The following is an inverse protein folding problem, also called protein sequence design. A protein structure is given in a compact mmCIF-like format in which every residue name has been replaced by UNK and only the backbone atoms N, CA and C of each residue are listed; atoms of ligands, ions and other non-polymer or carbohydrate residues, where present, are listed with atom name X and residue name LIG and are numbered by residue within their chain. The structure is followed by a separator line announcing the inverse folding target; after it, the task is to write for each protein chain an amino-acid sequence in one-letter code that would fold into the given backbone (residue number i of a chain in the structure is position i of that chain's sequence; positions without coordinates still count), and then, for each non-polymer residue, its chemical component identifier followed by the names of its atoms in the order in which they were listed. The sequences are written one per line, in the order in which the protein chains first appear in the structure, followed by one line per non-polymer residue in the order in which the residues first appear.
data_IF_265373252251
#
_entry.id   IF_265373252251
#
_cell.length_a   1.000
_cell.length_b   1.000
_cell.length_c   1.000
_cell.angle_alpha   90.00
_cell.angle_beta   90.00
_cell.angle_gamma   90.00
#
_symmetry.space_group_name_H-M   'P 1'
#
loop_
_entity.id
_entity.type
_entity.pdbx_description
1 polymer ?
#
# COMPACT_ATOMS: atom_id res chain seq x y z
N UNK A 1 -4.83 5.23 -9.06
CA UNK A 1 -5.46 5.30 -11.10
C UNK A 1 -6.56 4.57 -10.86
N UNK A 2 -6.99 3.91 -11.66
CA UNK A 2 -8.49 2.70 -11.71
C UNK A 2 -8.12 1.45 -12.34
N UNK A 3 -8.67 0.33 -11.50
CA UNK A 3 -8.51 -0.88 -11.57
C UNK A 3 -9.19 -1.44 -13.11
N UNK A 4 -9.41 -2.77 -13.60
CA UNK A 4 -9.88 -3.15 -14.34
C UNK A 4 -11.49 -2.95 -14.37
N UNK A 5 -12.19 -2.23 -13.45
CA UNK A 5 -13.64 -2.53 -12.46
C UNK A 5 -14.22 -1.45 -12.64
N UNK A 6 -13.40 -0.44 -12.65
CA UNK A 6 -13.45 1.10 -12.82
C UNK A 6 -13.70 1.69 -11.11
N UNK A 7 -12.44 1.00 -10.17
CA UNK A 7 -12.55 0.98 -8.92
C UNK A 7 -11.51 1.59 -8.53
N UNK A 8 -10.96 2.63 -7.77
CA UNK A 8 -9.79 3.09 -7.52
C UNK A 8 -8.85 2.48 -6.76
N UNK A 9 -7.61 2.43 -6.96
CA UNK A 9 -6.73 1.68 -6.48
C UNK A 9 -4.74 2.38 -6.78
N UNK A 10 -4.44 1.93 -5.75
CA UNK A 10 -2.79 2.77 -5.59
C UNK A 10 -2.16 2.39 -6.57
N UNK A 11 -1.24 3.32 -7.04
CA UNK A 11 0.29 3.24 -8.39
C UNK A 11 0.77 4.11 -7.69
N UNK A 12 2.00 3.20 -7.83
CA UNK A 12 3.69 4.33 -7.06
C UNK A 12 4.18 3.81 -8.24
N UNK A 13 5.02 5.05 -8.30
CA UNK A 13 6.50 5.56 -8.88
C UNK A 13 7.51 5.35 -7.65
N UNK A 14 8.61 4.35 -8.42
CA UNK A 14 9.51 4.65 -7.47
C UNK A 14 10.57 5.07 -8.43
N UNK A 15 11.78 6.22 -8.64
CA UNK A 15 12.65 6.44 -9.03
C UNK A 15 14.17 6.39 -8.29
N UNK A 16 14.60 5.88 -9.46
CA UNK A 16 16.27 5.71 -9.13
C UNK A 16 17.02 6.64 -9.92
N UNK A 17 18.24 6.94 -9.66
CA UNK A 17 19.49 7.23 -10.67
C UNK A 17 18.99 6.66 -12.02
N UNK A 18 18.88 5.16 -12.31
CA UNK A 18 18.61 4.77 -13.57
C UNK A 18 17.57 5.11 -14.27
N UNK A 19 16.20 4.97 -13.10
CA UNK A 19 15.17 5.21 -14.11
C UNK A 19 13.85 5.42 -13.18
N UNK A 20 12.75 5.45 -13.76
CA UNK A 20 11.02 5.27 -13.22
C UNK A 20 11.02 3.87 -13.48
N UNK A 21 10.60 3.27 -11.95
CA UNK A 21 9.78 2.16 -12.22
C UNK A 21 8.12 1.94 -11.54
N UNK A 22 7.85 1.30 -12.38
CA UNK A 22 5.92 1.84 -11.73
C UNK A 22 5.23 0.33 -11.19
N UNK A 23 4.72 0.23 -10.67
CA UNK A 23 4.06 -0.67 -10.03
C UNK A 23 2.25 -0.45 -9.84
N UNK A 24 1.42 -1.03 -9.83
CA UNK A 24 -0.15 -1.19 -9.37
C UNK A 24 -0.58 -2.26 -8.56
N UNK A 25 -1.49 -1.80 -7.51
CA UNK A 25 -1.93 -3.03 -6.55
C UNK A 25 -3.27 -3.14 -7.10
N UNK A 26 -3.27 -4.79 -7.69
CA UNK A 26 -4.81 -5.17 -7.87
C UNK A 26 -5.43 -5.14 -6.24
N UNK A 27 -7.18 -4.69 -6.86
CA UNK A 27 -8.22 -4.43 -6.06
C UNK A 27 -8.47 -6.13 -5.69
N UNK A 28 -9.12 -6.80 -4.43
CA UNK A 28 -9.22 -8.04 -4.69
C UNK A 28 -10.86 -7.66 -4.40
N UNK A 29 -11.28 -9.14 -5.01
CA UNK A 29 -13.01 -9.31 -4.60
C UNK A 29 -13.59 -9.73 -3.21
N UNK A 30 -12.35 -10.97 -2.50
CA UNK A 30 -12.45 -11.50 -1.67
C UNK A 30 -12.45 -10.52 -0.88
N UNK A 31 -12.72 -10.46 0.28
CA UNK A 31 -12.34 -9.75 1.76
C UNK A 31 -12.21 -11.06 2.66
N UNK A 32 -11.39 -12.07 2.41
CA UNK A 32 -11.39 -13.09 3.41
C UNK A 32 -10.85 -12.19 4.70
N UNK A 33 -11.28 -13.37 6.08
CA UNK A 33 -10.54 -13.15 6.93
C UNK A 33 -9.37 -13.47 7.28
N UNK A 34 -8.50 -14.16 6.66
CA UNK A 34 -7.02 -14.22 6.46
C UNK A 34 -5.96 -12.98 5.72
N UNK A 35 -6.85 -12.43 5.17
CA UNK A 35 -6.47 -11.20 3.59
C UNK A 35 -5.83 -10.28 4.34
N UNK A 36 -4.23 -9.72 3.87
CA UNK A 36 -4.23 -8.49 4.61
C UNK A 36 -5.37 -7.08 4.02
N UNK A 37 -5.38 -6.14 4.59
CA UNK A 37 -6.68 -5.41 4.50
C UNK A 37 -6.14 -4.29 3.78
N UNK A 38 -7.27 -4.17 2.57
CA UNK A 38 -7.09 -3.07 1.66
C UNK A 38 -7.74 -1.72 2.28
N UNK A 39 -6.85 -0.35 2.58
CA UNK A 39 -7.53 0.41 3.26
C UNK A 39 -7.85 1.21 1.83
N UNK A 40 -9.77 1.27 2.23
CA UNK A 40 -10.80 2.36 1.81
C UNK A 40 -10.69 3.60 2.39
N UNK A 41 -11.13 4.61 1.68
CA UNK A 41 -11.35 5.82 2.42
C UNK A 41 -12.62 5.93 2.78
N UNK A 42 -13.41 5.51 2.38
CA UNK A 42 -15.16 5.25 3.05
C UNK A 42 -16.02 6.47 3.18
N UNK A 43 -15.59 7.09 1.88
CA UNK A 43 -16.34 8.23 2.25
C UNK A 43 -17.34 7.95 0.82
N UNK A 44 -19.02 8.30 1.82
CA UNK A 44 -19.90 7.60 0.37
C UNK A 44 -20.24 8.45 -1.12
N UNK A 45 -19.43 9.66 -0.93
CA UNK A 45 -20.10 10.83 -1.33
C UNK A 45 -18.81 11.17 -2.62
N UNK A 46 -17.61 9.99 -2.50
CA UNK A 46 -16.73 9.92 -3.46
C UNK A 46 -16.46 8.43 -3.76
N UNK A 47 -16.69 8.32 -5.15
CA UNK A 47 -16.60 6.95 -5.38
C UNK A 47 -16.97 5.75 -5.14
N UNK A 48 -18.25 5.76 -4.14
CA UNK A 48 -18.86 5.07 -3.61
C UNK A 48 -18.31 4.58 -2.38
N UNK A 49 -17.05 5.27 -1.41
CA UNK A 49 -16.20 5.08 -0.69
C UNK A 49 -15.15 3.82 -0.89
N UNK A 50 -14.84 3.89 -2.12
CA UNK A 50 -13.93 3.02 -2.54
C UNK A 50 -12.57 3.97 -2.70
N UNK A 51 -12.42 4.95 -2.46
CA UNK A 51 -11.37 5.80 -2.40
C UNK A 51 -10.34 5.48 -2.12
N UNK A 52 -9.29 5.76 -2.50
CA UNK A 52 -7.54 5.20 -1.77
C UNK A 52 -7.00 6.38 -1.36
N UNK A 53 -7.34 7.46 -1.50
CA UNK A 53 -6.28 8.84 -0.77
C UNK A 53 -5.89 8.76 0.42
N UNK A 54 -6.43 7.74 1.14
CA UNK A 54 -5.64 7.37 2.67
C UNK A 54 -4.29 6.96 2.67
N UNK A 55 -4.86 5.60 1.90
CA UNK A 55 -3.53 4.56 1.21
C UNK A 55 -2.53 5.77 0.77
N UNK A 56 -3.11 6.14 -0.49
CA UNK A 56 -2.10 7.20 -1.18
C UNK A 56 -0.98 8.02 0.03
N UNK A 57 -1.62 8.75 0.99
CA UNK A 57 -0.96 9.14 2.09
C UNK A 57 0.02 8.97 2.52
N UNK A 58 -0.70 7.60 3.02
CA UNK A 58 0.24 6.61 4.14
C UNK A 58 2.03 6.42 2.78
N UNK A 59 1.85 5.67 1.47
CA UNK A 59 2.50 5.77 0.72
C UNK A 59 3.52 7.22 1.03
N UNK A 60 3.00 8.72 0.59
CA UNK A 60 3.99 9.81 0.50
C UNK A 60 4.55 9.91 1.94
N UNK A 61 4.07 10.23 2.60
CA UNK A 61 3.86 11.20 3.85
C UNK A 61 4.79 10.18 5.06
N UNK A 62 4.17 8.62 5.11
CA UNK A 62 4.78 7.37 6.06
C UNK A 62 5.82 7.09 5.48
N UNK A 63 5.99 6.54 4.31
CA UNK A 63 6.43 5.14 3.71
C UNK A 63 8.13 5.94 2.97
N UNK A 64 7.53 6.97 2.13
CA UNK A 64 8.79 7.06 1.30
C UNK A 64 9.67 7.77 1.75
N UNK A 65 9.43 8.57 3.09
CA UNK A 65 10.41 9.59 3.74
C UNK A 65 11.49 8.26 4.55
N UNK A 66 11.47 6.84 4.57
CA UNK A 66 11.94 5.77 5.31
C UNK A 66 12.63 4.97 4.40
N UNK A 67 12.02 4.87 3.47
CA UNK A 67 12.97 3.93 2.34
C UNK A 67 13.91 4.49 1.60
N UNK A 68 13.89 6.27 1.46
CA UNK A 68 14.31 7.46 0.48
C UNK A 68 15.82 6.80 0.74
N UNK A 69 17.19 6.36 -0.13
CA UNK A 69 18.44 5.98 0.45
C UNK A 69 18.59 4.84 0.78
N UNK A 70 17.44 3.60 1.01
CA UNK A 70 17.53 2.35 1.20
C UNK A 70 18.55 1.71 -0.53
N UNK A 71 18.54 0.57 -0.47
CA UNK A 71 19.66 -0.10 -1.53
C UNK A 71 17.79 -0.87 -2.27
N UNK A 72 17.71 -0.51 -3.16
CA UNK A 72 16.53 -1.35 -3.49
C UNK A 72 17.10 -3.23 -3.69
N UNK A 73 18.16 -3.47 -4.25
CA UNK A 73 18.48 -5.01 -3.68
C UNK A 73 17.96 -5.43 -2.64
N UNK A 74 18.06 -4.78 -1.64
CA UNK A 74 17.82 -5.07 -0.39
C UNK A 74 16.45 -6.10 0.10
N UNK A 75 15.33 -6.00 -0.83
CA UNK A 75 14.02 -6.40 -0.62
C UNK A 75 13.50 -6.88 0.47
N UNK A 76 14.00 -7.95 1.15
CA UNK A 76 13.88 -8.67 2.60
C UNK A 76 14.17 -7.66 3.56
N UNK A 77 14.63 -6.36 3.48
CA UNK A 77 15.30 -5.57 4.09
C UNK A 77 13.84 -4.19 4.39
N UNK A 78 13.51 -3.99 2.93
CA UNK A 78 12.43 -2.81 2.58
C UNK A 78 11.21 -3.99 3.09
N UNK A 79 11.06 -4.77 2.81
CA UNK A 79 9.72 -5.51 2.85
C UNK A 79 9.86 -5.44 4.97
N UNK A 80 10.35 -5.74 5.35
CA UNK A 80 10.28 -6.12 7.16
C UNK A 80 10.57 -4.51 7.54
N UNK A 81 10.88 -3.53 7.13
CA UNK A 81 10.84 -2.26 7.30
C UNK A 81 9.31 -2.19 7.38
N UNK A 82 8.61 -2.00 6.04
CA UNK A 82 7.14 -1.69 6.20
C UNK A 82 6.46 -2.33 6.78
N UNK A 83 6.35 -3.80 6.63
CA UNK A 83 5.35 -4.43 7.29
C UNK A 83 5.52 -4.62 8.89
N UNK A 84 6.83 -4.89 9.44
CA UNK A 84 7.27 -4.88 10.65
C UNK A 84 7.42 -4.02 12.23
N UNK A 85 7.83 -3.12 11.30
CA UNK A 85 8.34 -1.93 12.02
C UNK A 85 7.47 -0.51 11.85
N UNK A 86 7.34 -0.16 10.62
CA UNK A 86 6.15 0.51 10.02
C UNK A 86 4.95 0.51 10.46
N UNK A 87 4.10 -0.26 10.07
CA UNK A 87 3.03 -1.11 10.29
C UNK A 87 2.70 -1.31 11.64
N UNK A 88 3.47 -2.49 11.61
CA UNK A 88 3.54 -3.35 13.09
C UNK A 88 2.49 -4.10 13.31
N UNK A 89 1.32 -4.02 12.63
CA UNK A 89 0.16 -4.73 13.40
C UNK A 89 -0.08 -6.24 12.58
N UNK A 90 -0.36 -6.98 13.66
CA UNK A 90 -0.94 -8.28 13.40
C UNK A 90 -2.45 -8.53 13.67
N UNK A 91 -2.70 -9.65 13.45
CA UNK A 91 -3.50 -10.41 13.47
C UNK A 91 -3.46 -11.91 14.55
N UNK A 92 -4.62 -13.37 14.02
CA UNK A 92 -4.26 -14.02 14.71
C UNK A 92 -3.91 -15.06 13.61
N UNK A 93 -3.57 -14.75 12.43
CA UNK A 93 -3.00 -15.37 11.41
C UNK A 93 -1.48 -15.19 10.44
N UNK A 94 -1.01 -13.75 11.12
CA UNK A 94 0.14 -13.10 10.77
C UNK A 94 0.25 -11.49 11.07
N UNK A 95 0.81 -10.90 10.21
CA UNK A 95 1.01 -9.35 9.98
C UNK A 95 -0.46 -8.60 8.74
N UNK A 96 -1.19 -7.72 9.65
CA UNK A 96 -2.17 -7.74 9.06
C UNK A 96 -2.24 -6.19 8.13
N UNK A 97 -1.06 -5.18 7.92
CA UNK A 97 -1.37 -4.39 7.80
C UNK A 97 -2.50 -3.09 7.91
N UNK A 98 -2.88 -3.13 9.19
CA UNK A 98 -4.08 -2.25 9.88
C UNK A 98 -4.00 -0.85 9.49
N UNK A 99 -2.74 -0.48 9.90
CA UNK A 99 -2.19 0.41 10.12
C UNK A 99 -2.33 1.38 9.00
N UNK A 100 -1.03 1.31 7.49
CA UNK A 100 -0.47 1.94 6.85
C UNK A 100 -1.23 1.01 5.27
#
# INVERSE_FOLDING_TARGET
IFDSRGNPTVEVDLCTEAALFRAAVPSGASTGIYEALELRDGDKARLLGKGVLKAVANVNDLIAPKLIGMDVTKQTQIDKLMVEILDGTQNDWGWSKSNL
#
